data_IF_423157861667
#
_entry.id   IF_423157861667
#
_cell.length_a   1.000
_cell.length_b   1.000
_cell.length_c   1.000
_cell.angle_alpha   90.00
_cell.angle_beta   90.00
_cell.angle_gamma   90.00
#
_symmetry.space_group_name_H-M   'P 1'
#
loop_
_entity.id
_entity.type
_entity.pdbx_description
1 polymer ?
#
# COMPACT_ATOMS: atom_id res chain seq x y z
N UNK A 1 -34.22 25.43 37.90
CA UNK A 1 -34.17 23.64 37.77
C UNK A 1 -34.29 22.91 37.00
N UNK A 2 -35.59 23.26 36.00
CA UNK A 2 -35.84 22.63 34.86
C UNK A 2 -35.35 23.02 33.71
N UNK A 3 -34.81 24.10 33.16
CA UNK A 3 -33.81 24.86 32.03
C UNK A 3 -32.50 24.13 32.10
N UNK A 4 -31.67 23.93 33.23
CA UNK A 4 -31.06 23.63 33.57
C UNK A 4 -30.63 22.01 33.07
N UNK A 5 -31.58 21.21 33.48
CA UNK A 5 -32.04 19.90 32.80
C UNK A 5 -32.27 19.75 31.49
N UNK A 6 -33.05 20.65 30.96
CA UNK A 6 -33.51 20.74 29.62
C UNK A 6 -32.46 21.11 28.66
N UNK A 7 -31.16 21.81 29.27
CA UNK A 7 -30.09 22.36 28.21
C UNK A 7 -29.11 21.38 28.07
N UNK A 8 -28.74 20.24 29.68
CA UNK A 8 -28.16 19.14 29.65
C UNK A 8 -28.77 17.86 28.96
N UNK A 9 -29.98 18.10 29.09
CA UNK A 9 -30.41 16.87 28.14
C UNK A 9 -30.21 16.97 26.52
N UNK A 10 -30.43 18.38 25.98
CA UNK A 10 -29.90 18.58 24.59
C UNK A 10 -28.82 18.56 24.38
N UNK A 11 -28.12 18.50 24.76
CA UNK A 11 -26.36 18.73 24.90
C UNK A 11 -25.65 17.23 25.15
N UNK A 12 -26.54 16.20 25.66
CA UNK A 12 -26.53 14.60 25.76
C UNK A 12 -26.56 14.44 23.91
N UNK A 13 -28.23 14.93 23.90
CA UNK A 13 -28.58 14.25 22.39
C UNK A 13 -27.52 14.81 21.64
N UNK A 14 -27.02 16.02 21.40
CA UNK A 14 -26.10 16.14 20.36
C UNK A 14 -24.65 16.02 20.56
N UNK A 15 -24.39 15.79 21.62
CA UNK A 15 -23.11 14.92 21.40
C UNK A 15 -23.07 13.38 21.38
N UNK A 16 -24.83 12.08 21.84
CA UNK A 16 -24.60 11.59 21.33
C UNK A 16 -24.43 10.82 19.28
N UNK A 17 -25.27 12.18 18.65
CA UNK A 17 -25.40 12.40 17.79
C UNK A 17 -23.75 12.96 16.40
N UNK A 18 -22.91 13.36 17.44
CA UNK A 18 -22.02 13.50 16.92
C UNK A 18 -21.14 12.04 17.16
N UNK A 19 -21.30 11.13 17.79
CA UNK A 19 -20.76 9.77 18.18
C UNK A 19 -20.92 9.11 17.70
N UNK A 20 -21.97 9.41 17.05
CA UNK A 20 -23.00 8.03 16.09
C UNK A 20 -21.59 8.48 14.49
N UNK A 21 -22.17 9.33 13.96
CA UNK A 21 -21.47 9.96 12.79
C UNK A 21 -19.70 9.63 12.91
N UNK A 22 -19.37 9.86 14.21
CA UNK A 22 -17.94 9.71 13.93
C UNK A 22 -17.47 8.34 13.99
N UNK A 23 -18.62 7.36 14.52
CA UNK A 23 -18.39 5.93 14.46
C UNK A 23 -18.39 5.23 12.86
N UNK A 24 -19.43 6.07 12.42
CA UNK A 24 -19.73 5.45 10.89
C UNK A 24 -18.52 5.66 9.73
N UNK A 25 -17.88 7.21 10.08
CA UNK A 25 -16.92 7.48 9.03
C UNK A 25 -15.64 6.32 9.62
N UNK A 26 -15.30 6.25 10.96
CA UNK A 26 -14.20 5.19 11.50
C UNK A 26 -14.55 3.83 10.75
N UNK A 27 -15.51 3.71 10.86
CA UNK A 27 -15.66 2.24 10.10
C UNK A 27 -15.56 1.97 8.70
N UNK A 28 -16.32 3.08 8.14
CA UNK A 28 -16.17 3.25 7.06
C UNK A 28 -14.48 3.20 6.22
N UNK A 29 -14.09 4.05 6.56
CA UNK A 29 -12.31 4.16 6.89
C UNK A 29 -11.76 2.65 6.65
N UNK A 30 -11.91 2.17 7.89
CA UNK A 30 -11.64 0.66 8.45
C UNK A 30 -12.04 -0.54 7.05
N UNK A 31 -13.29 -0.46 6.66
CA UNK A 31 -13.45 -1.25 5.44
C UNK A 31 -13.01 -0.99 3.97
N UNK A 32 -12.43 0.38 3.91
CA UNK A 32 -12.00 1.17 2.98
C UNK A 32 -10.54 0.22 3.09
N UNK A 33 -9.49 0.60 3.59
CA UNK A 33 -8.47 -0.06 4.33
C UNK A 33 -7.96 -1.46 4.50
N UNK A 34 -8.90 -2.36 4.69
CA UNK A 34 -9.14 -3.60 4.73
C UNK A 34 -9.17 -4.04 3.30
N UNK A 35 -10.22 -3.91 2.53
CA UNK A 35 -10.81 -4.08 0.88
C UNK A 35 -9.42 -3.00 0.09
N UNK A 36 -8.74 -2.07 0.49
CA UNK A 36 -7.50 -1.97 -0.45
C UNK A 36 -6.25 -3.03 -0.26
N UNK A 37 -6.07 -3.08 1.20
CA UNK A 37 -5.00 -4.09 1.71
C UNK A 37 -5.75 -5.27 0.58
N UNK A 38 -6.30 -6.14 1.31
CA UNK A 38 -7.08 -7.14 0.12
C UNK A 38 -6.77 -7.12 -1.26
N UNK A 39 -7.32 -5.81 -2.02
CA UNK A 39 -6.98 -5.38 -3.25
C UNK A 39 -6.03 -5.74 -3.71
N UNK A 40 -4.91 -5.11 -2.94
CA UNK A 40 -3.25 -5.05 -3.58
C UNK A 40 -2.89 -6.61 -3.81
N UNK A 41 -3.52 -7.28 -2.70
CA UNK A 41 -2.78 -9.26 -2.45
C UNK A 41 -3.26 -9.74 -3.57
N UNK A 42 -4.86 -9.89 -3.61
CA UNK A 42 -5.19 -10.92 -4.17
C UNK A 42 -6.67 -10.38 -4.87
N UNK A 43 -6.52 -9.30 -5.29
CA UNK A 43 -7.51 -8.91 -6.19
C UNK A 43 -8.74 -8.44 -5.88
N UNK A 44 -9.92 -7.86 -6.85
CA UNK A 44 -11.45 -7.25 -6.64
C UNK A 44 -11.88 -8.32 -5.70
N UNK A 45 -12.25 -9.42 -5.98
CA UNK A 45 -12.76 -10.28 -5.42
C UNK A 45 -12.44 -10.14 -3.80
N UNK A 46 -10.92 -10.32 -3.53
CA UNK A 46 -11.12 -9.68 -1.94
C UNK A 46 -11.19 -8.94 -1.58
N UNK A 47 -11.11 -7.91 -2.62
CA UNK A 47 -11.77 -6.58 -1.92
C UNK A 47 -13.25 -6.37 -1.74
N UNK A 48 -13.80 -7.31 -2.29
CA UNK A 48 -15.34 -7.60 -2.34
C UNK A 48 -15.75 -7.89 -1.36
N UNK A 49 -14.87 -9.23 -0.49
CA UNK A 49 -15.24 -9.88 0.87
C UNK A 49 -14.59 -9.48 1.74
N UNK A 50 -13.39 -8.30 1.56
CA UNK A 50 -12.92 -7.83 3.14
C UNK A 50 -14.04 -6.65 3.32
N UNK A 51 -14.60 -5.81 2.31
CA UNK A 51 -15.74 -4.92 2.40
C UNK A 51 -16.71 -5.53 2.92
N UNK A 52 -17.37 -6.82 2.62
CA UNK A 52 -18.45 -6.99 3.08
C UNK A 52 -18.41 -7.46 4.43
N UNK A 53 -16.97 -7.94 4.74
CA UNK A 53 -16.72 -8.45 6.36
C UNK A 53 -16.82 -7.28 6.79
N UNK A 54 -16.62 -6.05 6.77
CA UNK A 54 -16.64 -5.09 7.31
C UNK A 54 -18.35 -4.61 7.25
N UNK A 55 -19.19 -4.78 6.72
CA UNK A 55 -20.45 -4.50 6.36
C UNK A 55 -20.67 -3.21 5.44
N UNK A 56 -19.29 -3.28 4.78
CA UNK A 56 -19.90 -2.15 3.70
C UNK A 56 -20.02 -2.79 2.30
N UNK A 57 -20.46 -1.74 0.90
CA UNK A 57 -20.34 -2.49 -0.37
C UNK A 57 -19.06 -2.43 -1.03
N UNK A 58 -18.99 -2.72 -2.06
CA UNK A 58 -17.46 -2.13 -2.96
C UNK A 58 -17.72 -1.29 -3.79
N UNK A 59 -17.93 -0.03 -3.78
CA UNK A 59 -18.08 0.86 -5.07
C UNK A 59 -17.53 1.09 -5.94
N UNK A 60 -15.89 1.45 -5.87
CA UNK A 60 -15.02 1.33 -7.02
C UNK A 60 -13.84 0.75 -6.45
N UNK A 61 -13.13 -0.12 -7.94
CA UNK A 61 -11.94 -0.56 -7.57
C UNK A 61 -11.48 -0.64 -9.41
N UNK A 62 -9.76 0.66 -8.73
CA UNK A 62 -8.81 0.45 -9.77
C UNK A 62 -7.68 0.05 -9.29
N UNK A 63 -7.44 -0.73 -10.44
CA UNK A 63 -5.95 -1.24 -9.94
C UNK A 63 -4.87 -0.75 -11.22
N UNK A 64 -3.84 -0.09 -10.76
CA UNK A 64 -2.86 0.80 -11.68
C UNK A 64 -1.43 0.61 -11.02
N UNK A 65 -0.67 0.11 -11.98
CA UNK A 65 0.67 0.51 -11.29
C UNK A 65 1.26 -0.48 -10.29
N UNK A 66 0.84 -1.30 -9.40
CA UNK A 66 0.61 -1.88 -8.30
C UNK A 66 0.09 -1.37 -6.85
N UNK A 67 -0.04 -0.47 -7.05
CA UNK A 67 -1.16 0.30 -6.14
C UNK A 67 -2.99 -0.13 -6.58
N UNK A 68 -3.38 -0.65 -5.66
CA UNK A 68 -4.87 -0.45 -5.67
C UNK A 68 -5.85 0.55 -4.99
N UNK A 69 -6.66 1.25 -5.46
CA UNK A 69 -7.63 2.23 -4.91
C UNK A 69 -8.77 1.75 -4.90
N UNK A 70 -9.21 1.67 -3.54
CA UNK A 70 -10.58 1.03 -3.13
C UNK A 70 -11.99 2.16 -2.59
N UNK A 71 -13.08 2.11 -3.33
CA UNK A 71 -13.92 3.20 -2.36
C UNK A 71 -15.25 2.30 -2.17
N UNK A 72 -15.24 2.01 -0.90
CA UNK A 72 -16.44 1.24 -0.25
C UNK A 72 -17.58 2.49 0.29
N UNK A 73 -19.14 1.91 -0.10
CA UNK A 73 -19.78 2.38 0.86
C UNK A 73 -20.60 2.06 1.75
N UNK A 74 -20.73 2.86 3.20
CA UNK A 74 -21.23 1.83 4.11
C UNK A 74 -22.62 2.82 4.85
N UNK A 75 -23.57 2.47 4.55
CA UNK A 75 -25.36 3.57 4.40
C UNK A 75 -24.25 4.20 3.27
N UNK A 76 -24.73 5.59 3.89
CA UNK A 76 -24.72 6.40 3.12
C UNK A 76 -23.38 7.43 3.58
N UNK A 77 -22.38 7.08 4.16
CA UNK A 77 -20.90 7.29 3.94
C UNK A 77 -20.30 6.43 2.94
N UNK A 78 -19.08 7.02 2.49
CA UNK A 78 -18.78 6.47 1.27
C UNK A 78 -16.46 6.67 1.87
N UNK A 79 -15.88 6.11 1.91
CA UNK A 79 -14.49 5.60 2.10
C UNK A 79 -13.66 5.17 1.10
N UNK A 80 -12.62 6.46 0.48
CA UNK A 80 -11.94 5.93 -0.28
C UNK A 80 -10.47 5.44 0.50
N UNK A 81 -9.70 4.64 -0.05
CA UNK A 81 -8.10 4.10 0.63
C UNK A 81 -7.65 3.56 -0.77
N UNK A 82 -6.19 3.36 -0.48
CA UNK A 82 -5.00 2.88 -1.53
C UNK A 82 -4.35 2.06 -0.47
N UNK A 83 -3.76 0.76 -1.58
CA UNK A 83 -2.91 0.09 -0.98
C UNK A 83 -1.62 -0.29 -2.30
N UNK A 84 -0.55 -0.37 -1.90
CA UNK A 84 0.05 -1.39 -2.81
C UNK A 84 0.53 -2.61 -2.64
N UNK A 85 0.79 -3.05 -3.67
CA UNK A 85 0.93 -4.57 -3.46
C UNK A 85 2.17 -5.14 -3.00
N UNK A 86 2.21 -5.53 -1.57
CA UNK A 86 3.41 -5.44 -0.87
C UNK A 86 4.25 -6.51 -2.06
N UNK A 87 5.60 -6.56 -1.59
CA UNK A 87 6.63 -7.22 -2.78
C UNK A 87 7.01 -8.73 -1.69
N UNK A 88 5.84 -9.77 -1.86
CA UNK A 88 6.58 -11.04 -0.91
C UNK A 88 7.67 -11.09 -0.55
N UNK A 89 8.61 -11.52 0.55
CA UNK A 89 9.89 -11.48 0.68
C UNK A 89 10.65 -10.75 0.56
N UNK A 90 10.55 -8.87 0.67
CA UNK A 90 11.59 -8.10 0.75
C UNK A 90 11.70 -7.40 1.44
N UNK A 91 12.61 -7.20 2.17
CA UNK A 91 13.23 -6.45 3.41
C UNK A 91 13.01 -5.19 2.90
N UNK A 92 12.32 -4.48 4.45
CA UNK A 92 11.78 -2.81 3.92
C UNK A 92 12.68 -2.01 3.06
N UNK A 93 13.90 -1.96 3.16
CA UNK A 93 15.14 -1.11 2.68
C UNK A 93 14.81 -1.69 1.01
N UNK A 94 14.75 -2.58 0.75
CA UNK A 94 14.77 -3.01 -0.89
C UNK A 94 13.37 -2.95 -1.37
N UNK A 95 12.41 -2.94 -0.60
CA UNK A 95 10.53 -2.68 -0.73
C UNK A 95 11.06 -1.58 -1.19
N UNK A 96 11.47 -0.42 -0.68
CA UNK A 96 11.87 0.77 -0.99
C UNK A 96 12.40 1.51 -2.03
N UNK A 97 13.24 0.33 -2.28
CA UNK A 97 14.16 0.30 -3.52
C UNK A 97 13.91 0.50 -4.62
N UNK A 98 12.69 -1.03 -4.42
CA UNK A 98 11.96 -1.62 -5.94
C UNK A 98 10.72 -0.85 -5.81
N UNK A 99 10.07 0.13 -5.11
CA UNK A 99 9.47 1.16 -5.34
C UNK A 99 9.89 2.44 -6.46
N UNK A 100 10.98 3.11 -5.71
CA UNK A 100 11.87 3.38 -6.49
C UNK A 100 11.68 3.46 -7.89
N UNK A 101 12.60 2.20 -8.28
CA UNK A 101 12.30 1.69 -9.32
C UNK A 101 11.22 1.67 -10.35
N UNK A 102 9.94 1.62 -9.89
CA UNK A 102 8.50 2.01 -10.49
C UNK A 102 8.49 2.92 -10.69
N UNK A 103 8.47 4.04 -9.67
CA UNK A 103 8.74 5.42 -10.42
C UNK A 103 9.50 5.90 -11.16
N UNK A 104 10.63 5.60 -11.36
CA UNK A 104 11.10 5.92 -12.35
C UNK A 104 11.66 4.87 -13.82
N UNK A 105 11.02 3.54 -13.66
CA UNK A 105 10.81 2.74 -14.90
C UNK A 105 9.78 2.30 -15.29
N UNK A 106 8.82 2.74 -14.40
CA UNK A 106 6.88 2.07 -14.69
C UNK A 106 6.61 0.93 -13.96
N UNK A 107 5.82 0.30 -13.64
CA UNK A 107 5.31 -0.81 -12.54
C UNK A 107 5.49 -2.06 -13.38
N UNK A 108 6.03 -1.94 -14.58
CA UNK A 108 6.14 -3.24 -15.46
C UNK A 108 7.49 -3.79 -15.28
N UNK A 109 8.46 -1.98 -14.89
CA UNK A 109 9.92 -2.69 -14.65
C UNK A 109 9.92 -4.07 -13.26
N UNK A 110 9.22 -3.52 -12.15
CA UNK A 110 9.20 -3.75 -10.88
C UNK A 110 8.47 -5.14 -11.36
N UNK A 111 7.22 -5.20 -11.75
CA UNK A 111 7.04 -6.64 -11.96
C UNK A 111 7.71 -7.71 -12.57
N UNK A 112 8.51 -7.41 -13.03
CA UNK A 112 9.60 -8.75 -14.01
C UNK A 112 10.79 -8.46 -12.74
N UNK A 113 11.15 -8.01 -12.14
CA UNK A 113 12.17 -8.30 -11.22
C UNK A 113 11.74 -9.40 -10.33
N UNK A 114 12.86 -10.37 -10.22
CA UNK A 114 12.37 -11.64 -9.20
C UNK A 114 13.80 -11.32 -8.24
N UNK A 115 13.13 -11.76 -6.59
CA UNK A 115 13.74 -11.73 -5.58
C UNK A 115 14.74 -12.88 -5.39
N UNK A 116 16.07 -12.66 -4.58
CA UNK A 116 16.92 -13.90 -4.55
C UNK A 116 17.56 -14.34 -3.22
N UNK A 117 16.76 -15.80 -2.55
CA UNK A 117 16.91 -15.48 -1.41
C UNK A 117 15.83 -15.24 -0.55
N UNK A 118 15.84 -15.97 0.94
CA UNK A 118 14.68 -15.50 1.47
C UNK A 118 14.81 -13.92 1.76
N UNK A 119 13.57 -13.65 2.27
CA UNK A 119 13.42 -12.31 2.11
C UNK A 119 14.08 -10.89 1.08
N UNK A 120 14.64 -11.50 0.06
CA UNK A 120 15.29 -11.16 -0.76
C UNK A 120 16.68 -10.20 0.06
N UNK A 121 17.14 -11.09 0.72
CA UNK A 121 18.59 -10.27 1.25
C UNK A 121 19.72 -10.73 0.22
N UNK A 122 19.89 -11.60 -0.50
CA UNK A 122 20.76 -12.21 -1.20
C UNK A 122 20.76 -11.00 -2.66
N UNK A 123 19.50 -10.40 -2.80
CA UNK A 123 19.46 -9.41 -4.09
C UNK A 123 18.26 -9.22 -5.03
N UNK A 124 18.12 -9.27 -6.01
CA UNK A 124 16.97 -9.13 -7.17
C UNK A 124 17.71 -9.54 -8.60
N UNK A 125 17.29 -10.68 -8.93
CA UNK A 125 17.66 -10.94 -10.57
C UNK A 125 16.49 -9.62 -11.56
N UNK A 126 17.37 -9.53 -12.61
CA UNK A 126 17.12 -8.27 -13.13
C UNK A 126 16.97 -8.66 -14.76
N UNK A 127 16.00 -8.14 -15.43
CA UNK A 127 15.76 -8.86 -17.11
C UNK A 127 16.65 -8.14 -17.62
N UNK A 128 17.59 -8.94 -18.53
CA UNK A 128 18.40 -8.34 -19.50
C UNK A 128 18.38 -6.85 -19.98
N UNK A 129 17.07 -6.66 -20.46
CA UNK A 129 16.22 -5.58 -20.65
C UNK A 129 16.22 -4.37 -20.11
N UNK A 130 16.59 -4.87 -18.84
CA UNK A 130 16.23 -3.45 -17.70
C UNK A 130 18.00 -3.34 -17.08
N UNK A 131 18.93 -4.41 -16.99
CA UNK A 131 19.82 -4.56 -16.47
C UNK A 131 20.55 -3.12 -16.77
N UNK A 132 20.78 -2.56 -17.90
CA UNK A 132 21.25 -1.84 -18.53
C UNK A 132 20.95 -0.56 -18.13
N UNK A 133 19.88 0.04 -17.52
CA UNK A 133 18.97 1.00 -17.72
C UNK A 133 18.88 1.28 -15.56
N UNK A 134 18.80 0.01 -15.24
CA UNK A 134 19.44 -0.50 -13.71
C UNK A 134 20.55 -0.02 -13.71
N UNK A 135 21.63 -0.29 -14.27
CA UNK A 135 22.99 -0.08 -14.07
C UNK A 135 23.35 1.21 -13.95
N UNK A 136 22.78 2.26 -15.20
CA UNK A 136 22.84 3.71 -15.15
C UNK A 136 22.23 4.55 -14.10
N UNK A 137 20.84 3.98 -13.46
CA UNK A 137 20.23 4.72 -12.67
C UNK A 137 19.96 4.12 -11.02
N UNK A 138 21.36 3.61 -10.84
CA UNK A 138 22.01 3.19 -9.57
C UNK A 138 21.76 3.96 -8.65
N UNK A 139 22.49 5.28 -8.94
CA UNK A 139 22.71 6.15 -7.88
C UNK A 139 21.25 6.70 -7.31
N UNK A 140 19.77 6.44 -8.33
CA UNK A 140 18.75 7.12 -7.81
C UNK A 140 17.81 5.99 -7.40
N UNK A 141 18.23 4.72 -8.13
CA UNK A 141 16.84 3.59 -7.11
C UNK A 141 17.79 2.86 -6.22
N UNK A 142 18.70 3.01 -5.84
CA UNK A 142 19.21 2.79 -4.78
C UNK A 142 20.19 1.29 -4.97
N UNK A 143 19.99 0.83 -5.79
CA UNK A 143 20.21 -0.73 -6.74
C UNK A 143 21.39 -0.84 -7.35
N UNK A 144 22.70 -1.43 -7.17
CA UNK A 144 24.01 -1.74 -7.47
C UNK A 144 24.10 -3.38 -8.03
N UNK A 145 24.81 -3.28 -8.96
CA UNK A 145 24.92 -4.42 -9.67
C UNK A 145 25.78 -5.39 -8.25
N UNK A 146 25.61 -6.43 -8.06
CA UNK A 146 26.17 -7.25 -7.85
C UNK A 146 27.57 -7.47 -8.24
N UNK A 147 29.03 -7.67 -6.69
CA UNK A 147 30.43 -7.52 -7.23
C UNK A 147 30.62 -8.99 -7.81
N UNK A 148 29.62 -10.13 -7.73
CA UNK A 148 29.76 -11.13 -8.02
C UNK A 148 30.30 -11.98 -9.74
N UNK A 149 30.03 -11.00 -10.75
CA UNK A 149 29.98 -11.33 -11.79
C UNK A 149 29.21 -12.19 -12.30
N UNK A 150 27.87 -12.03 -11.97
CA UNK A 150 26.44 -12.04 -12.09
C UNK A 150 25.72 -11.06 -12.66
N UNK A 151 25.80 -10.85 -14.13
CA UNK A 151 25.52 -9.98 -14.86
C UNK A 151 23.64 -8.61 -14.61
N UNK A 152 23.26 -10.05 -14.06
CA UNK A 152 21.55 -10.25 -14.10
C UNK A 152 21.33 -9.80 -11.92
N UNK A 153 22.48 -9.62 -11.91
CA UNK A 153 22.03 -9.88 -10.18
C UNK A 153 22.29 -8.11 -9.63
N UNK A 154 21.65 -7.53 -8.95
CA UNK A 154 21.36 -6.14 -7.94
C UNK A 154 21.16 -6.36 -6.85
N UNK A 155 21.77 -5.41 -5.73
CA UNK A 155 21.82 -5.11 -4.61
C UNK A 155 21.35 -4.35 -3.78
N UNK A 156 21.23 -3.61 -2.38
CA UNK A 156 21.28 -2.22 -2.24
C UNK A 156 22.22 -1.68 -1.88
N UNK A 157 22.64 -0.67 -2.61
CA UNK A 157 24.24 -0.15 -2.79
C UNK A 157 24.55 0.07 -1.34
N UNK A 158 25.58 -0.19 -1.14
CA UNK A 158 26.08 -0.14 0.44
C UNK A 158 26.35 1.81 0.79
N UNK A 159 25.56 1.63 1.58
CA UNK A 159 25.67 2.88 2.57
C UNK A 159 27.23 3.33 2.71
N UNK A 160 27.71 4.74 2.31
CA UNK A 160 28.88 4.84 2.41
C UNK A 160 28.60 5.53 4.16
N UNK A 161 29.58 4.49 5.14
CA UNK A 161 29.52 5.64 6.35
C UNK A 161 29.95 6.64 6.71
N UNK A 162 29.10 8.04 6.65
CA UNK A 162 29.93 9.28 7.10
C UNK A 162 30.77 8.59 8.10
N UNK A 163 32.33 9.38 8.02
CA UNK A 163 32.81 9.04 9.27
C UNK A 163 33.13 10.31 9.60
#
# INVERSE_FOLDING_TARGET
>A
MVLALAAGAVGALLLAHLAGRAQVMAQSQTAADAAALAGATAGRSAAEGLAAANGAVLAGFDAAGGTVRVEVALGDERAVAAATRPVPDATPALAAALDRVGDILGPDATASIRLLGPLGSEGVEVPRRLAARLGALSHRTGLCRAGDGRPLHFVLCPMKRRQ
#
